data_IF_264752172163
#
_entry.id   IF_264752172163
#
_cell.length_a   1.000
_cell.length_b   1.000
_cell.length_c   1.000
_cell.angle_alpha   90.00
_cell.angle_beta   90.00
_cell.angle_gamma   90.00
#
_symmetry.space_group_name_H-M   'P 1'
#
loop_
_entity.id
_entity.type
_entity.pdbx_description
1 polymer ?
#
# COMPACT_ATOMS: atom_id res chain seq x y z
N UNK A 1 -15.56 -25.15 5.90
CA UNK A 1 -16.25 -23.44 5.34
C UNK A 1 -15.76 -22.92 6.26
N UNK A 2 -14.94 -22.47 7.09
CA UNK A 2 -14.95 -21.27 8.45
C UNK A 2 -14.75 -20.13 7.87
N UNK A 3 -14.80 -19.12 8.40
CA UNK A 3 -14.71 -17.68 8.13
C UNK A 3 -13.79 -17.59 9.29
N UNK A 4 -12.51 -16.79 8.89
CA UNK A 4 -11.50 -16.34 9.59
C UNK A 4 -11.35 -15.07 9.55
N UNK A 5 -10.78 -14.17 10.50
CA UNK A 5 -11.02 -12.70 10.83
C UNK A 5 -9.51 -12.52 10.93
N UNK A 6 -8.85 -11.36 10.01
CA UNK A 6 -7.49 -11.26 9.96
C UNK A 6 -7.02 -9.50 10.19
N UNK A 7 -5.68 -9.19 10.00
CA UNK A 7 -5.43 -7.88 9.72
C UNK A 7 -6.54 -6.79 10.66
N UNK A 8 -6.70 -7.24 11.63
CA UNK A 8 -6.94 -6.58 12.78
C UNK A 8 -5.98 -5.92 13.13
N UNK A 9 -5.81 -4.69 14.29
CA UNK A 9 -5.15 -3.99 15.04
C UNK A 9 -5.11 -4.81 16.24
N UNK A 10 -3.98 -4.97 17.00
CA UNK A 10 -3.35 -5.32 17.91
C UNK A 10 -3.41 -3.89 19.16
N UNK A 11 -4.39 -4.06 20.13
CA UNK A 11 -4.28 -3.07 21.31
C UNK A 11 -2.70 -3.25 22.60
N UNK A 12 -2.37 -2.23 23.20
CA UNK A 12 -1.08 -2.37 23.72
C UNK A 12 -0.72 -3.94 24.31
N UNK A 13 -1.89 -4.58 24.32
CA UNK A 13 -2.01 -5.61 25.17
C UNK A 13 -1.81 -7.18 24.28
N UNK A 14 -2.02 -6.59 23.18
CA UNK A 14 -2.03 -7.94 22.02
C UNK A 14 -3.33 -8.62 21.50
N UNK A 15 -4.21 -7.87 21.72
CA UNK A 15 -5.69 -8.11 21.68
C UNK A 15 -6.31 -7.45 20.45
N UNK A 16 -6.70 -8.22 19.61
CA UNK A 16 -7.49 -7.59 18.44
C UNK A 16 -8.68 -6.66 18.53
N UNK A 17 -8.28 -5.70 17.59
CA UNK A 17 -9.59 -4.40 18.12
C UNK A 17 -10.68 -4.45 16.87
N UNK A 18 -11.72 -5.44 17.59
CA UNK A 18 -12.73 -5.32 16.74
C UNK A 18 -13.37 -4.46 15.91
N UNK A 19 -13.47 -4.94 14.26
CA UNK A 19 -14.02 -3.91 12.92
C UNK A 19 -12.90 -3.65 12.82
N UNK A 20 -11.70 -3.71 12.89
CA UNK A 20 -10.30 -3.38 12.03
C UNK A 20 -9.52 -3.93 11.45
N UNK A 21 -10.07 -5.43 10.88
CA UNK A 21 -9.38 -6.76 10.57
C UNK A 21 -10.87 -6.56 8.88
N UNK A 22 -10.25 -7.74 8.51
CA UNK A 22 -11.26 -8.11 7.45
C UNK A 22 -11.89 -9.90 7.49
N UNK A 23 -12.79 -10.26 7.47
CA UNK A 23 -13.39 -11.81 7.29
C UNK A 23 -12.95 -12.56 5.80
N UNK A 24 -12.53 -13.95 5.49
CA UNK A 24 -12.20 -14.09 4.74
C UNK A 24 -12.46 -16.00 4.70
N UNK A 25 -13.40 -16.47 3.86
CA UNK A 25 -13.35 -18.00 3.55
C UNK A 25 -12.32 -18.88 3.69
N UNK A 26 -11.61 -19.64 4.59
CA UNK A 26 -10.49 -20.42 5.04
C UNK A 26 -10.60 -21.37 3.50
N UNK A 27 -11.64 -21.80 2.70
CA UNK A 27 -11.10 -22.32 1.24
C UNK A 27 -11.26 -21.51 0.07
N UNK A 28 -11.61 -20.07 0.44
CA UNK A 28 -12.00 -19.08 -0.86
C UNK A 28 -10.43 -18.39 -1.44
N UNK A 29 -10.55 -17.43 -2.24
CA UNK A 29 -9.59 -16.98 -3.11
C UNK A 29 -8.60 -15.83 -2.35
N UNK A 30 -9.06 -15.53 -0.94
CA UNK A 30 -8.06 -14.86 -0.44
C UNK A 30 -7.38 -15.50 0.62
N UNK A 31 -7.98 -16.56 1.02
CA UNK A 31 -7.03 -18.38 1.27
C UNK A 31 -5.82 -18.52 1.01
N UNK A 32 -6.07 -18.28 -0.66
CA UNK A 32 -4.92 -19.07 -1.99
C UNK A 32 -3.81 -18.19 -1.86
N UNK A 33 -4.33 -16.93 -1.82
CA UNK A 33 -3.62 -15.72 -2.16
C UNK A 33 -2.89 -15.53 -0.78
N UNK A 34 -3.08 -15.81 0.40
CA UNK A 34 -2.42 -15.30 1.90
C UNK A 34 -1.39 -16.96 1.79
N UNK A 35 -1.92 -18.34 1.43
CA UNK A 35 -0.98 -19.03 1.13
C UNK A 35 0.37 -18.69 0.10
N UNK A 36 0.22 -18.05 -0.62
CA UNK A 36 1.54 -17.45 -1.33
C UNK A 36 2.35 -16.36 -1.22
N UNK A 37 1.97 -16.06 1.32
CA UNK A 37 2.69 -14.87 0.78
C UNK A 37 3.51 -15.20 1.16
N UNK A 38 4.95 -13.95 0.79
CA UNK A 38 5.99 -13.50 1.71
C UNK A 38 6.33 -12.93 2.62
N UNK A 39 5.30 -12.06 2.64
CA UNK A 39 5.74 -11.24 3.73
C UNK A 39 4.15 -11.18 5.02
N UNK A 40 4.46 -10.43 5.79
CA UNK A 40 3.54 -10.02 6.73
C UNK A 40 2.22 -9.53 6.14
N UNK A 41 0.72 -9.79 6.49
CA UNK A 41 -0.14 -8.80 6.30
C UNK A 41 -0.05 -7.29 6.89
N UNK A 42 0.12 -6.67 6.16
CA UNK A 42 0.33 -4.94 6.91
C UNK A 42 -1.20 -3.90 6.31
N UNK A 43 -1.02 -3.42 7.01
CA UNK A 43 -2.57 -2.36 6.93
C UNK A 43 -2.04 -1.04 7.17
N UNK A 44 -2.90 -0.31 6.68
CA UNK A 44 -3.39 1.03 6.53
C UNK A 44 -4.33 1.60 7.63
N UNK A 45 -4.69 2.28 9.02
CA UNK A 45 -5.87 2.54 9.45
C UNK A 45 -6.47 3.43 8.68
N UNK A 46 -6.00 4.09 7.90
CA UNK A 46 -6.86 5.50 7.22
C UNK A 46 -7.77 4.71 6.05
N UNK A 47 -7.29 4.30 4.52
CA UNK A 47 -8.06 3.92 3.58
C UNK A 47 -8.59 2.34 4.22
N UNK A 48 -8.30 1.59 5.18
CA UNK A 48 -8.69 0.51 5.52
C UNK A 48 -7.80 -0.99 4.50
N UNK A 49 -7.01 -0.47 3.66
CA UNK A 49 -6.44 -1.59 2.82
C UNK A 49 -5.15 -2.65 3.91
N UNK A 50 -5.43 -3.83 3.49
CA UNK A 50 -4.94 -4.75 3.96
C UNK A 50 -3.48 -5.39 2.65
N UNK A 51 -2.38 -5.39 2.65
CA UNK A 51 -1.85 -5.58 1.85
C UNK A 51 -0.56 -6.95 2.37
N UNK A 52 0.23 -7.75 1.26
CA UNK A 52 0.96 -8.62 1.66
C UNK A 52 0.94 -9.18 0.28
N UNK A 53 2.96 -9.05 0.17
CA UNK A 53 3.77 -9.57 -0.77
C UNK A 53 3.92 -10.80 -0.82
N UNK A 54 3.25 -11.24 -2.49
CA UNK A 54 3.49 -12.70 -2.90
C UNK A 54 4.58 -12.79 -3.76
N UNK A 55 5.24 -11.90 -4.76
CA UNK A 55 6.26 -11.72 -5.31
C UNK A 55 7.36 -10.59 -5.21
N UNK A 56 8.37 -10.77 -4.34
CA UNK A 56 9.55 -9.72 -3.95
C UNK A 56 10.25 -9.34 -5.29
N UNK A 57 11.06 -8.35 -5.28
CA UNK A 57 12.23 -7.93 -6.34
C UNK A 57 13.14 -8.90 -5.78
N UNK A 58 13.72 -9.94 -5.38
CA UNK A 58 14.98 -10.56 -5.10
C UNK A 58 13.99 -11.95 -6.33
N UNK A 59 13.20 -12.72 -5.50
CA UNK A 59 12.18 -13.87 -6.15
C UNK A 59 12.43 -13.48 -7.46
N UNK A 60 11.90 -12.56 -8.17
CA UNK A 60 11.48 -12.29 -9.59
C UNK A 60 13.08 -11.27 -10.74
N UNK A 61 14.16 -11.49 -9.21
CA UNK A 61 15.66 -11.26 -10.06
C UNK A 61 15.08 -9.66 -10.77
N UNK A 62 14.18 -8.84 -9.92
CA UNK A 62 14.00 -7.37 -10.64
C UNK A 62 13.14 -7.36 -11.66
N UNK A 63 12.82 -8.73 -12.25
CA UNK A 63 11.53 -8.03 -13.63
C UNK A 63 10.15 -7.56 -12.79
N UNK A 64 9.84 -8.15 -12.02
CA UNK A 64 8.28 -7.23 -11.19
C UNK A 64 8.31 -7.95 -9.80
N UNK A 65 7.22 -6.70 -8.95
CA UNK A 65 6.82 -7.13 -7.78
C UNK A 65 5.47 -7.71 -7.83
N UNK A 66 4.90 -8.23 -7.22
CA UNK A 66 3.44 -8.63 -7.32
C UNK A 66 2.83 -8.65 -5.72
N UNK A 67 1.85 -8.05 -5.05
CA UNK A 67 1.13 -8.44 -3.76
C UNK A 67 -0.26 -8.18 -4.14
N UNK A 68 -0.64 -8.75 -3.21
CA UNK A 68 -2.07 -8.57 -3.27
C UNK A 68 -2.55 -7.55 -1.81
N UNK A 69 -3.97 -7.00 -2.55
CA UNK A 69 -4.75 -6.01 -1.65
C UNK A 69 -6.13 -6.32 -1.33
N UNK A 70 -6.17 -6.35 -0.53
CA UNK A 70 -7.61 -6.45 0.15
C UNK A 70 -8.46 -4.99 0.54
N UNK A 71 -9.00 -4.39 0.09
CA UNK A 71 -10.19 -2.91 0.04
C UNK A 71 -11.73 -3.14 0.48
N UNK A 72 -11.48 -2.13 1.84
CA UNK A 72 -13.17 -2.30 2.02
C UNK A 72 -13.55 -1.62 1.03
N UNK A 73 -15.24 -2.45 0.33
CA UNK A 73 -16.26 -1.34 -0.31
C UNK A 73 -16.58 0.09 -0.11
N UNK A 74 -16.45 1.32 -0.80
CA UNK A 74 -16.32 2.54 -0.43
C UNK A 74 -15.70 3.29 0.50
N UNK A 75 -14.16 2.66 -0.07
CA UNK A 75 -13.51 3.68 1.05
C UNK A 75 -13.07 4.39 -0.24
N UNK A 76 -12.26 5.41 0.73
CA UNK A 76 -11.69 6.68 -0.31
C UNK A 76 -10.42 6.34 -1.51
N UNK A 77 -10.46 5.21 -1.59
CA UNK A 77 -9.23 4.54 -2.28
C UNK A 77 -8.07 5.15 -2.05
N UNK A 78 -7.05 5.04 -3.42
CA UNK A 78 -6.30 5.43 -3.35
C UNK A 78 -5.65 7.38 -3.40
N UNK A 79 -5.09 7.89 -3.13
CA UNK A 79 -4.69 9.02 -3.62
C UNK A 79 -4.41 9.36 -5.15
N UNK A 80 -4.93 10.05 -5.37
CA UNK A 80 -4.40 10.51 -7.26
C UNK A 80 -3.07 10.46 -7.69
N UNK A 81 -1.94 9.65 -8.17
CA UNK A 81 -0.66 9.97 -8.15
C UNK A 81 -0.05 9.12 -9.45
N UNK A 82 0.99 9.09 -9.94
CA UNK A 82 1.41 8.25 -10.97
C UNK A 82 2.82 7.93 -10.64
N UNK A 83 3.47 6.91 -11.47
CA UNK A 83 4.64 6.33 -11.02
C UNK A 83 5.71 6.98 -12.39
N UNK A 84 6.49 7.80 -12.11
CA UNK A 84 7.66 7.78 -13.05
C UNK A 84 8.87 6.67 -13.92
N UNK A 85 8.95 5.53 -13.26
CA UNK A 85 9.68 4.84 -14.08
C UNK A 85 9.50 3.26 -13.55
N UNK A 86 7.97 3.14 -13.44
CA UNK A 86 7.55 1.77 -13.59
C UNK A 86 5.94 1.55 -13.94
N UNK A 87 5.47 0.37 -15.04
CA UNK A 87 4.02 0.31 -15.01
C UNK A 87 3.25 -0.33 -13.86
N UNK A 88 2.20 -0.25 -13.82
CA UNK A 88 1.68 -1.06 -12.89
C UNK A 88 0.76 -1.88 -12.91
N UNK A 89 0.63 -2.88 -12.80
CA UNK A 89 -0.72 -4.03 -13.60
C UNK A 89 -1.76 -4.33 -12.21
N UNK A 90 -2.83 -3.98 -12.44
CA UNK A 90 -4.02 -4.37 -11.61
C UNK A 90 -4.84 -5.55 -12.05
N UNK A 91 -4.87 -6.89 -11.44
CA UNK A 91 -5.69 -7.81 -12.00
C UNK A 91 -6.96 -7.93 -10.73
N UNK A 92 -8.89 -7.60 -11.05
CA UNK A 92 -8.88 -8.15 -10.31
C UNK A 92 -9.28 -9.82 -9.41
N UNK A 93 -9.72 -9.54 -8.72
CA UNK A 93 -9.66 -11.53 -8.11
C UNK A 93 -11.24 -11.28 -7.85
N UNK A 94 -11.79 -10.49 -6.71
CA UNK A 94 -13.37 -10.44 -6.48
C UNK A 94 -13.72 -8.96 -6.02
N UNK A 95 -14.74 -8.88 -6.08
CA UNK A 95 -15.95 -7.52 -5.90
C UNK A 95 -15.19 -6.47 -7.17
N UNK A 96 -15.53 -5.27 -7.41
CA UNK A 96 -15.87 -4.26 -8.57
C UNK A 96 -14.55 -2.82 -7.96
N UNK A 97 -13.63 -2.95 -8.71
CA UNK A 97 -13.02 -1.58 -8.66
C UNK A 97 -13.64 -0.63 -9.62
N UNK A 98 -13.01 0.58 -9.37
CA UNK A 98 -13.29 1.91 -10.34
C UNK A 98 -11.73 2.16 -10.27
N UNK A 99 -10.82 2.05 -11.38
CA UNK A 99 -9.97 2.79 -11.54
C UNK A 99 -10.13 3.80 -12.60
N UNK A 100 -9.33 5.02 -11.91
CA UNK A 100 -9.16 6.06 -13.10
C UNK A 100 -8.09 6.63 -13.41
N UNK A 101 -7.65 6.51 -15.31
CA UNK A 101 -6.32 6.66 -15.43
C UNK A 101 -6.38 7.86 -16.55
N UNK A 102 -5.97 8.77 -16.35
CA UNK A 102 -5.69 9.45 -17.66
C UNK A 102 -6.86 10.18 -17.46
N UNK A 103 -7.87 10.11 -16.43
CA UNK A 103 -8.94 11.16 -16.46
C UNK A 103 -10.20 10.40 -16.74
N UNK A 104 -9.99 8.91 -17.33
CA UNK A 104 -11.01 8.07 -17.82
C UNK A 104 -11.44 7.29 -16.20
N UNK A 105 -12.90 6.67 -16.34
CA UNK A 105 -12.63 5.76 -15.69
C UNK A 105 -12.96 4.36 -16.17
N UNK A 106 -12.24 3.63 -15.55
CA UNK A 106 -11.93 1.82 -15.83
C UNK A 106 -12.74 0.73 -14.69
N UNK A 107 -13.66 0.20 -15.11
CA UNK A 107 -14.04 -0.96 -14.30
C UNK A 107 -13.63 -2.31 -14.30
N UNK A 108 -12.95 -2.79 -12.97
CA UNK A 108 -12.05 -3.85 -13.43
C UNK A 108 -13.02 -4.86 -12.43
N UNK A 109 -13.67 -5.68 -12.92
CA UNK A 109 -14.50 -6.97 -12.03
C UNK A 109 -13.24 -8.04 -12.14
N UNK A 110 -13.91 -9.21 -11.01
CA UNK A 110 -13.21 -9.91 -11.28
C UNK A 110 -12.30 -10.99 -12.46
N UNK A 111 -11.29 -11.10 -12.56
CA UNK A 111 -10.94 -12.20 -13.38
C UNK A 111 -10.22 -11.01 -15.06
N UNK A 112 -10.60 -9.35 -14.99
CA UNK A 112 -10.12 -8.52 -15.92
C UNK A 112 -8.59 -8.09 -15.00
N UNK A 113 -8.09 -7.69 -16.17
CA UNK A 113 -7.00 -7.19 -16.31
C UNK A 113 -6.29 -5.52 -16.95
N UNK A 114 -5.92 -4.48 -16.19
CA UNK A 114 -5.70 -3.37 -16.73
C UNK A 114 -4.25 -3.17 -16.37
N UNK A 115 -3.37 -2.64 -17.44
CA UNK A 115 -2.16 -1.97 -17.05
C UNK A 115 -2.64 -0.63 -17.03
N UNK A 116 -1.77 0.20 -15.91
CA UNK A 116 -1.28 1.25 -15.79
C UNK A 116 -0.04 1.70 -16.47
N UNK A 117 0.35 2.76 -17.13
CA UNK A 117 1.37 3.04 -17.95
C UNK A 117 2.12 4.03 -17.12
N UNK A 118 3.58 3.67 -17.04
CA UNK A 118 4.26 5.11 -16.62
C UNK A 118 3.97 6.27 -16.29
N UNK A 119 3.81 6.91 -15.60
CA UNK A 119 3.33 8.35 -16.34
C UNK A 119 1.94 8.99 -16.25
N UNK A 120 0.76 7.72 -16.41
CA UNK A 120 -0.48 7.82 -16.38
C UNK A 120 -0.63 8.42 -15.02
N UNK A 121 -1.57 9.20 -14.88
CA UNK A 121 -2.13 9.92 -13.25
C UNK A 121 -2.80 8.77 -13.42
N UNK A 122 -3.26 8.04 -12.17
CA UNK A 122 -4.22 7.03 -11.69
C UNK A 122 -4.40 6.78 -10.55
N UNK A 123 -5.93 6.34 -9.87
CA UNK A 123 -6.41 6.35 -8.51
C UNK A 123 -7.09 5.03 -8.46
N UNK A 124 -7.51 4.08 -7.85
CA UNK A 124 -8.09 2.96 -7.65
C UNK A 124 -9.30 2.89 -6.26
N UNK A 125 -10.34 2.68 -6.34
CA UNK A 125 -11.16 2.09 -5.32
C UNK A 125 -12.33 1.08 -5.47
N UNK A 126 -12.80 0.56 -4.07
CA UNK A 126 -13.50 -0.34 -4.34
C UNK A 126 -14.87 0.14 -4.39
N UNK A 127 -15.60 -0.50 -4.73
CA UNK A 127 -17.30 -0.28 -4.75
C UNK A 127 -18.15 -1.52 -4.70
N UNK A 128 -18.96 -1.41 -3.37
CA UNK A 128 -20.00 -2.99 -3.19
C UNK A 128 -20.97 -1.79 -2.33
N UNK A 129 -21.59 -3.10 -1.25
CA UNK A 129 -21.96 -2.76 -0.33
C UNK A 129 -21.73 -2.32 1.13
N UNK A 130 -22.13 -1.63 1.93
CA UNK A 130 -21.14 -1.70 2.92
C UNK A 130 -20.65 -2.73 3.83
N UNK A 131 -19.21 -2.90 3.93
CA UNK A 131 -19.06 -4.38 4.71
C UNK A 131 -18.29 -5.24 3.98
N UNK A 132 -18.59 -5.08 2.89
CA UNK A 132 -17.96 -5.70 1.71
C UNK A 132 -16.69 -5.57 1.26
N UNK A 133 -15.58 -6.53 0.70
CA UNK A 133 -14.73 -6.10 0.29
C UNK A 133 -14.15 -6.51 -0.98
N UNK A 134 -13.22 -5.94 -1.82
CA UNK A 134 -12.77 -6.09 -2.82
C UNK A 134 -10.96 -6.71 -2.98
N UNK A 135 -10.87 -7.71 -3.78
CA UNK A 135 -9.32 -8.32 -3.42
C UNK A 135 -9.19 -7.79 -4.91
N UNK A 136 -7.51 -7.27 -5.08
CA UNK A 136 -7.01 -7.37 -6.18
C UNK A 136 -5.66 -7.66 -5.92
N UNK A 137 -5.10 -7.88 -7.31
CA UNK A 137 -3.37 -8.71 -7.33
C UNK A 137 -2.65 -7.25 -8.14
N UNK A 138 -1.89 -6.46 -7.59
CA UNK A 138 -0.77 -5.40 -8.15
C UNK A 138 -0.02 -6.28 -9.03
N UNK A 139 0.90 -5.41 -9.78
CA UNK A 139 2.34 -5.64 -9.74
C UNK A 139 2.77 -4.75 -10.72
N UNK A 140 4.03 -4.28 -10.32
CA UNK A 140 5.13 -3.11 -10.43
C UNK A 140 5.94 -3.58 -11.60
N UNK A 141 6.64 -2.90 -12.88
CA UNK A 141 7.42 -3.63 -14.07
C UNK A 141 8.22 -3.07 -14.25
N UNK A 142 9.24 -2.47 -13.83
CA UNK A 142 10.14 -3.52 -13.45
C UNK A 142 9.74 -3.40 -11.16
N UNK A 143 10.62 -4.13 -10.84
CA UNK A 143 10.92 -4.31 -9.71
C UNK A 143 11.90 -3.04 -8.70
N UNK A 144 10.90 -2.51 -8.43
CA UNK A 144 11.77 -1.08 -7.78
C UNK A 144 11.71 -1.23 -6.39
N UNK A 145 11.15 -1.54 -5.77
CA UNK A 145 10.89 -1.99 -4.41
C UNK A 145 9.98 -1.23 -3.50
N UNK A 146 8.49 -1.26 -4.48
CA UNK A 146 7.25 -0.41 -4.05
C UNK A 146 7.05 -0.81 -2.74
N UNK A 147 6.76 -1.85 -2.29
CA UNK A 147 6.30 -2.29 -0.71
C UNK A 147 7.20 -1.92 0.11
N UNK A 148 8.56 -1.42 -0.17
CA UNK A 148 8.89 -0.74 1.13
C UNK A 148 8.84 0.78 1.19
N UNK A 149 8.39 1.69 0.19
CA UNK A 149 7.86 2.44 0.49
C UNK A 149 6.69 2.32 1.36
N UNK A 150 5.55 1.59 1.04
CA UNK A 150 4.30 0.92 1.64
C UNK A 150 4.53 1.35 3.41
N UNK A 151 5.54 -0.03 3.63
CA UNK A 151 5.69 -0.43 4.90
C UNK A 151 6.22 0.86 5.55
N UNK A 152 6.80 2.00 4.97
CA UNK A 152 7.07 3.05 5.44
C UNK A 152 6.71 3.72 6.29
N UNK A 153 5.25 3.90 4.68
CA UNK A 153 4.04 4.71 5.03
C UNK A 153 3.18 4.28 6.15
N UNK A 154 2.44 3.09 6.00
CA UNK A 154 1.88 2.37 6.78
C UNK A 154 2.45 2.22 8.07
N UNK A 155 3.66 1.53 8.81
CA UNK A 155 3.77 1.38 9.92
C UNK A 155 4.20 3.27 10.71
N UNK A 156 4.06 4.23 9.79
CA UNK A 156 4.01 5.68 10.56
C UNK A 156 2.50 5.88 10.94
N UNK A 157 1.75 4.89 10.05
CA UNK A 157 -0.02 5.73 10.53
C UNK A 157 -0.09 4.57 11.90
N UNK A 158 0.50 3.21 11.60
CA UNK A 158 0.38 2.49 12.71
C UNK A 158 0.64 2.62 14.21
N UNK A 159 1.48 3.36 14.50
CA UNK A 159 2.16 4.18 15.05
C UNK A 159 2.03 5.53 15.46
N UNK A 160 0.27 6.02 14.89
CA UNK A 160 0.23 7.17 14.92
C UNK A 160 0.90 7.94 14.43
N UNK A 161 1.88 8.20 13.82
CA UNK A 161 2.51 9.64 13.32
C UNK A 161 2.45 10.35 11.77
N UNK A 162 1.15 9.21 11.72
CA UNK A 162 0.51 10.02 10.00
C UNK A 162 -0.92 10.80 10.73
N UNK A 163 -1.19 11.09 9.70
CA UNK A 163 -2.33 12.15 10.43
C UNK A 163 -3.75 10.99 10.50
N UNK A 164 -4.94 11.27 10.90
CA UNK A 164 -5.82 9.89 11.42
C UNK A 164 -6.21 9.18 10.11
N UNK A 165 -6.34 10.07 8.99
CA UNK A 165 -6.44 9.58 7.20
C UNK A 165 -5.63 8.43 6.79
N UNK A 166 -4.88 8.16 7.28
CA UNK A 166 -3.29 7.61 6.89
C UNK A 166 -2.27 8.23 6.43
N UNK A 167 -2.71 9.56 5.70
CA UNK A 167 -2.15 10.31 5.28
C UNK A 167 -0.48 10.59 6.09
N UNK A 168 0.53 10.62 4.87
CA UNK A 168 1.49 11.27 5.93
C UNK A 168 1.82 12.81 6.06
N UNK A 169 2.16 13.03 7.35
CA UNK A 169 2.47 14.92 7.62
C UNK A 169 2.92 15.56 6.72
N UNK A 170 3.06 16.34 6.39
CA UNK A 170 3.72 16.96 4.72
C UNK A 170 5.33 16.80 5.50
N UNK A 171 5.91 17.50 6.66
CA UNK A 171 7.13 17.52 6.64
C UNK A 171 8.00 15.84 6.66
N UNK A 172 7.19 14.80 7.15
CA UNK A 172 7.68 13.57 6.48
C UNK A 172 7.65 13.14 5.33
N UNK A 173 6.36 13.39 4.92
CA UNK A 173 6.36 13.51 3.13
C UNK A 173 7.61 14.00 2.12
N UNK A 174 8.18 15.23 2.53
CA UNK A 174 9.10 15.59 2.15
C UNK A 174 10.40 15.01 2.40
N UNK A 175 10.13 14.84 3.67
CA UNK A 175 11.80 13.80 4.12
C UNK A 175 11.76 12.79 3.26
N UNK A 176 10.42 12.27 3.32
CA UNK A 176 10.74 10.28 2.29
C UNK A 176 11.08 11.04 1.13
N UNK A 177 10.28 11.75 0.28
CA UNK A 177 10.35 12.36 -1.21
C UNK A 177 11.85 12.09 -1.64
N UNK A 178 12.80 12.94 -0.71
CA UNK A 178 14.10 13.18 -0.55
C UNK A 178 15.03 11.85 -0.08
N UNK A 179 15.08 11.29 0.54
CA UNK A 179 15.98 10.65 1.18
C UNK A 179 15.42 8.76 1.23
N UNK A 180 14.29 8.99 1.17
CA UNK A 180 14.15 7.25 1.27
C UNK A 180 14.96 6.72 -0.03
N UNK A 181 15.04 5.51 0.05
CA UNK A 181 15.36 4.54 -1.12
C UNK A 181 14.92 3.14 -0.78
N UNK A 182 14.60 2.82 -1.84
CA UNK A 182 14.47 1.27 -2.05
C UNK A 182 15.78 0.11 -2.13
N UNK A 183 15.71 -1.11 -1.84
CA UNK A 183 16.38 -1.90 -1.90
C UNK A 183 17.48 -2.09 -3.39
N UNK A 184 16.55 -1.85 -4.50
CA UNK A 184 17.00 -1.54 -5.56
C UNK A 184 17.98 -0.02 -6.25
N UNK A 185 17.53 0.73 -4.79
CA UNK A 185 18.29 2.07 -5.38
C UNK A 185 17.24 3.43 -5.52
N UNK A 186 15.90 3.14 -5.86
CA UNK A 186 14.81 3.59 -6.43
C UNK A 186 15.02 4.73 -4.97
N UNK A 187 14.75 6.34 -5.58
CA UNK A 187 14.30 7.08 -4.41
C UNK A 187 12.82 7.28 -4.42
N UNK A 188 11.70 7.35 -3.21
CA UNK A 188 10.54 7.82 -3.07
C UNK A 188 10.05 8.97 -4.05
N UNK A 189 11.08 9.72 -4.54
CA UNK A 189 10.02 10.91 -5.26
C UNK A 189 10.51 10.18 -6.69
N UNK A 190 10.68 9.42 -6.90
CA UNK A 190 10.81 8.35 -8.31
C UNK A 190 9.80 7.05 -8.64
N UNK A 191 9.76 6.98 -7.26
CA UNK A 191 8.63 6.07 -6.95
C UNK A 191 6.72 6.07 -7.44
N UNK A 192 6.83 7.30 -6.68
CA UNK A 192 4.92 7.78 -7.03
C UNK A 192 5.24 9.41 -6.24
N UNK A 193 4.71 10.37 -7.38
CA UNK A 193 4.23 11.66 -7.20
C UNK A 193 2.50 11.45 -7.23
N UNK A 194 2.44 12.21 -6.17
CA UNK A 194 0.72 12.71 -5.83
C UNK A 194 0.80 14.00 -6.30
N UNK A 195 -0.57 14.00 -6.68
CA UNK A 195 -1.31 14.72 -7.94
C UNK A 195 -2.73 15.63 -7.52
N UNK A 196 -3.01 16.72 -6.58
CA UNK A 196 -1.87 17.29 -6.66
C UNK A 196 -0.99 17.37 -6.03
N UNK A 197 0.32 18.44 -5.93
CA UNK A 197 0.64 19.12 -6.57
C UNK A 197 1.33 19.05 -7.72
N UNK A 198 1.86 17.73 -8.30
CA UNK A 198 2.89 17.53 -8.44
C UNK A 198 3.78 17.61 -8.89
N UNK A 199 4.92 17.16 -10.10
CA UNK A 199 6.53 16.65 -9.70
C UNK A 199 7.11 17.88 -9.48
N UNK A 200 7.10 18.97 -10.04
CA UNK A 200 7.89 20.50 -9.93
C UNK A 200 7.47 21.19 -8.78
N UNK A 201 6.60 21.23 -8.15
CA UNK A 201 5.91 22.25 -6.80
C UNK A 201 6.42 20.91 -5.66
N UNK A 202 6.37 19.51 -5.75
CA UNK A 202 6.86 18.84 -5.00
C UNK A 202 8.74 18.94 -4.44
N UNK A 203 9.43 19.04 -5.80
CA UNK A 203 10.47 19.24 -5.92
C UNK A 203 10.89 20.84 -5.01
N UNK A 204 10.23 21.62 -5.36
CA UNK A 204 10.81 22.78 -5.07
C UNK A 204 10.25 22.41 -3.18
N UNK A 205 9.14 22.20 -2.84
CA UNK A 205 8.59 22.04 -1.14
C UNK A 205 9.47 20.75 -0.87
N UNK A 206 10.28 19.60 -1.29
CA UNK A 206 10.94 18.64 -0.68
C UNK A 206 12.51 19.79 -0.47
N UNK A 207 12.72 20.29 -1.15
CA UNK A 207 14.20 20.93 -1.17
C UNK A 207 13.87 21.93 -0.01
N UNK A 208 13.08 22.44 0.73
CA UNK A 208 12.45 23.63 1.46
C UNK A 208 12.70 22.75 2.54
N UNK A 209 11.61 21.93 2.75
CA UNK A 209 11.03 21.25 3.96
C UNK A 209 11.19 20.18 4.40
N UNK A 210 12.11 19.43 3.29
CA UNK A 210 13.19 17.94 4.09
C UNK A 210 14.20 18.76 5.24
N UNK A 211 15.26 19.40 4.85
CA UNK A 211 16.04 19.86 5.93
C UNK A 211 15.76 20.49 7.09
N UNK A 212 14.34 20.89 6.86
CA UNK A 212 13.07 21.43 8.21
C UNK A 212 12.79 20.22 8.88
N UNK A 213 12.08 19.65 8.19
CA UNK A 213 11.55 18.20 8.39
C UNK A 213 12.66 17.18 9.49
N UNK A 214 13.95 17.09 8.95
CA UNK A 214 15.28 16.73 9.80
C UNK A 214 15.66 16.96 10.22
N UNK A 215 15.86 18.26 11.16
CA UNK A 215 15.63 19.51 12.08
C UNK A 215 15.10 19.00 13.00
N UNK A 216 13.76 18.70 12.52
CA UNK A 216 12.84 18.26 13.69
C UNK A 216 12.51 16.85 13.75
N UNK A 217 13.37 15.94 13.89
CA UNK A 217 13.16 14.46 14.02
C UNK A 217 13.16 13.56 12.95
N UNK A 218 12.32 14.03 11.99
CA UNK A 218 11.75 13.47 10.87
C UNK A 218 12.82 12.23 10.41
N UNK A 219 12.74 11.28 9.64
CA UNK A 219 13.52 10.25 9.15
C UNK A 219 13.28 9.91 7.82
N UNK A 220 13.93 9.73 6.62
CA UNK A 220 13.77 8.78 5.54
C UNK A 220 13.15 8.18 5.77
N UNK A 221 13.73 7.20 6.47
CA UNK A 221 13.82 5.70 6.15
C UNK A 221 13.40 5.25 7.77
N UNK A 222 12.36 4.24 7.88
CA UNK A 222 12.41 3.17 8.93
C UNK A 222 12.78 1.72 8.91
N UNK A 223 13.72 1.53 8.79
CA UNK A 223 13.98 -0.07 8.69
C UNK A 223 13.10 -0.98 9.20
N UNK A 224 12.86 -0.65 10.72
CA UNK A 224 12.20 -1.24 11.41
C UNK A 224 10.49 -1.55 11.05
N UNK A 225 9.97 -1.11 9.93
CA UNK A 225 9.13 -1.33 9.35
C UNK A 225 8.79 -2.05 8.35
N UNK A 226 10.04 -2.67 7.72
CA UNK A 226 10.06 -3.65 7.14
C UNK A 226 10.75 -5.10 7.75
N UNK A 227 10.42 -5.18 9.41
CA UNK A 227 10.51 -6.15 10.03
C UNK A 227 8.91 -7.19 10.18
N UNK A 228 9.37 -8.26 10.08
CA UNK A 228 7.86 -9.30 10.47
C UNK A 228 7.43 -8.71 11.65
N UNK A 229 8.36 -8.91 12.26
CA UNK A 229 8.11 -8.89 14.20
C UNK A 229 7.16 -7.40 14.17
N UNK A 230 7.68 -6.52 13.49
CA UNK A 230 6.66 -5.16 13.89
C UNK A 230 5.10 -5.42 13.56
N UNK A 231 5.15 -5.80 12.03
CA UNK A 231 3.65 -6.61 11.71
C UNK A 231 2.95 -7.62 12.66
N UNK A 232 4.04 -8.76 12.88
CA UNK A 232 3.04 -9.39 13.88
C UNK A 232 2.22 -8.80 15.49
N UNK A 233 3.55 -8.01 16.06
CA UNK A 233 3.14 -7.06 17.33
C UNK A 233 1.59 -6.04 17.12
N UNK A 234 1.55 -5.76 15.25
CA UNK A 234 0.64 -4.59 16.06
C UNK A 234 -0.86 -4.83 14.76
N UNK A 235 -0.74 -6.08 13.70
CA UNK A 235 -1.49 -6.52 12.93
C UNK A 235 -2.09 -8.02 13.41
N UNK A 236 -2.99 -8.46 13.31
CA UNK A 236 -3.80 -10.37 13.74
C UNK A 236 -3.39 -10.79 12.41
N UNK A 237 -2.26 -11.48 12.36
CA UNK A 237 -1.84 -11.99 11.17
C UNK A 237 -2.62 -13.32 11.01
N UNK A 238 -2.84 -13.82 9.49
CA UNK A 238 -3.29 -15.09 9.30
C UNK A 238 -2.69 -16.77 10.09
N UNK A 239 -3.26 -17.40 10.22
CA UNK A 239 -2.43 -19.14 10.72
C UNK A 239 -1.27 -19.27 10.20
N UNK A 240 -0.49 -19.93 10.41
CA UNK A 240 0.73 -20.28 9.99
C UNK A 240 -0.16 -21.80 9.27
#
# INVERSE_FOLDING_TARGET
>A
MAILTIGEILDDDGNPIQGTGFEYDSDGKIAELLAQRTSPVFHTPGPGEWIWEMVGSDESNGEFEQYAVVCPANNQGTITHYHPNFDELFKGVSGTFVLEADGEEVILEAGEEFMVKKGVVHSFRCIGEDGDHGVLIAETYPAVGFTELLYNAFGLAIEGKAKPTGDLKILQLMVMMRGFRTSSGVIAGDLLIPVPPGPTVLAIMSRILAPLGRLLGYKPDYPHYRETEFWEKHINQPPN
#
